data_IF_164927630355
#
_entry.id   IF_164927630355
#
_cell.length_a   1.000
_cell.length_b   1.000
_cell.length_c   1.000
_cell.angle_alpha   90.00
_cell.angle_beta   90.00
_cell.angle_gamma   90.00
#
_symmetry.space_group_name_H-M   'P 1'
#
loop_
_entity.id
_entity.type
_entity.pdbx_description
1 polymer ?
#
# COMPACT_ATOMS: atom_id res chain seq x y z
N UNK A 1 34.61 1.04 1.76
CA UNK A 1 34.48 2.43 1.78
C UNK A 1 36.38 2.34 1.64
N UNK A 2 36.98 2.18 2.73
CA UNK A 2 38.10 1.87 3.20
C UNK A 2 39.13 1.51 2.08
N UNK A 3 38.59 0.19 1.59
CA UNK A 3 39.65 -0.37 0.21
C UNK A 3 39.47 0.11 -1.01
N UNK A 4 38.47 0.92 -1.21
CA UNK A 4 38.82 1.65 -2.57
C UNK A 4 39.58 3.00 -2.33
N UNK A 5 39.82 3.31 -0.42
CA UNK A 5 40.75 4.72 -0.45
C UNK A 5 42.05 4.17 -0.61
N UNK A 6 42.03 3.16 0.07
CA UNK A 6 43.49 2.62 0.46
C UNK A 6 43.70 2.16 -1.33
N UNK A 7 43.27 2.01 -2.48
CA UNK A 7 43.67 1.77 -3.75
C UNK A 7 43.85 3.10 -4.92
N UNK A 8 44.03 4.27 -4.22
CA UNK A 8 43.83 5.50 -4.49
C UNK A 8 42.64 5.92 -5.15
N UNK A 9 41.62 5.67 -5.37
CA UNK A 9 40.69 5.64 -6.34
C UNK A 9 39.91 6.72 -5.40
N UNK A 10 39.42 8.10 -6.96
CA UNK A 10 38.60 8.97 -6.61
C UNK A 10 37.18 8.79 -5.58
N UNK A 11 36.99 9.37 -5.12
CA UNK A 11 35.38 9.00 -4.38
C UNK A 11 34.16 8.99 -5.36
N UNK A 12 34.13 9.64 -6.33
CA UNK A 12 33.46 9.24 -7.28
C UNK A 12 33.29 8.09 -7.88
N UNK A 13 34.66 8.03 -8.10
CA UNK A 13 34.66 6.08 -9.22
C UNK A 13 33.98 5.16 -7.63
N UNK A 14 34.45 5.65 -7.02
CA UNK A 14 34.54 4.33 -5.67
C UNK A 14 32.49 4.20 -5.63
N UNK A 15 31.99 5.80 -5.59
CA UNK A 15 30.67 5.39 -5.32
C UNK A 15 29.81 4.75 -6.97
N UNK A 16 30.48 5.13 -7.86
CA UNK A 16 30.22 4.53 -9.16
C UNK A 16 30.20 2.81 -9.20
N UNK A 17 31.43 2.59 -8.94
CA UNK A 17 31.56 1.08 -9.26
C UNK A 17 31.63 0.25 -8.08
N UNK A 18 31.70 0.79 -7.11
CA UNK A 18 31.35 -0.28 -5.85
C UNK A 18 29.94 0.13 -4.59
N UNK A 19 29.95 1.17 -4.29
CA UNK A 19 28.65 1.63 -3.61
C UNK A 19 27.34 1.58 -4.51
N UNK A 20 27.26 2.19 -5.37
CA UNK A 20 25.84 1.43 -6.25
C UNK A 20 25.49 0.82 -6.90
N UNK A 21 25.94 -0.43 -7.35
CA UNK A 21 25.64 -1.67 -7.63
C UNK A 21 25.46 -2.48 -6.73
N UNK A 22 26.26 -2.61 -5.06
CA UNK A 22 26.10 -2.94 -4.09
C UNK A 22 24.78 -2.63 -3.49
N UNK A 23 24.33 -1.18 -3.23
CA UNK A 23 23.09 -0.72 -2.80
C UNK A 23 22.00 -1.26 -3.44
N UNK A 24 21.94 -1.09 -4.98
CA UNK A 24 20.82 -1.83 -6.00
C UNK A 24 20.46 -3.16 -5.91
N UNK A 25 22.01 -3.47 -5.43
CA UNK A 25 21.37 -5.58 -5.03
C UNK A 25 20.74 -5.53 -3.60
N UNK A 26 20.77 -4.90 -2.86
CA UNK A 26 20.10 -4.75 -1.29
C UNK A 26 19.20 -4.02 -1.45
N UNK A 27 19.09 -3.05 -1.44
CA UNK A 27 17.90 -2.17 -1.68
C UNK A 27 16.93 -2.05 -2.32
N UNK A 28 17.36 -3.20 -3.83
CA UNK A 28 15.99 -3.32 -4.58
C UNK A 28 15.67 -4.77 -4.20
N UNK A 29 15.96 -5.36 -3.57
CA UNK A 29 15.22 -6.97 -3.00
C UNK A 29 13.92 -6.49 -1.79
N UNK A 30 14.85 -5.64 -0.72
CA UNK A 30 14.49 -4.58 0.23
C UNK A 30 13.00 -4.11 -0.09
N UNK A 31 13.13 -3.34 -0.95
CA UNK A 31 12.30 -2.30 -1.58
C UNK A 31 11.05 -2.92 -1.84
N UNK A 32 11.19 -4.36 -2.75
CA UNK A 32 10.54 -5.41 -3.17
C UNK A 32 9.38 -5.84 -1.81
N UNK A 33 10.08 -6.47 -0.98
CA UNK A 33 9.64 -7.02 0.16
C UNK A 33 8.72 -6.40 0.64
N UNK A 34 9.25 -4.63 1.15
CA UNK A 34 7.90 -3.87 1.80
C UNK A 34 7.01 -3.85 0.40
N UNK A 35 6.99 -3.52 -0.79
CA UNK A 35 5.76 -3.32 -1.14
C UNK A 35 5.17 -4.54 -1.67
N UNK A 36 5.53 -6.02 -1.63
CA UNK A 36 4.84 -7.01 -1.70
C UNK A 36 4.01 -7.04 -0.31
N UNK A 37 4.42 -6.89 0.75
CA UNK A 37 3.97 -6.74 2.01
C UNK A 37 2.78 -5.74 2.26
N UNK A 38 2.87 -4.57 1.83
CA UNK A 38 2.26 -3.50 1.43
C UNK A 38 0.91 -3.77 1.22
N UNK A 39 1.15 -4.38 -0.81
CA UNK A 39 0.12 -4.25 -1.19
C UNK A 39 -0.86 -5.78 -0.56
N UNK A 40 -0.23 -6.91 -0.25
CA UNK A 40 -1.08 -8.06 0.44
C UNK A 40 -1.95 -7.36 1.94
N UNK A 41 -1.33 -6.71 2.28
CA UNK A 41 -2.24 -6.13 3.87
C UNK A 41 -3.39 -5.25 3.56
N UNK A 42 -2.95 -4.41 2.38
CA UNK A 42 -3.95 -3.40 1.81
C UNK A 42 -4.69 -4.25 1.12
N UNK A 43 -4.72 -5.46 0.29
CA UNK A 43 -5.57 -5.87 -0.34
C UNK A 43 -6.40 -6.84 0.39
N UNK A 44 -5.72 -7.66 1.22
CA UNK A 44 -5.98 -8.06 2.37
C UNK A 44 -7.71 -7.80 3.25
N UNK A 45 -7.09 -6.76 3.87
CA UNK A 45 -8.21 -5.42 4.36
C UNK A 45 -8.77 -5.18 3.73
N UNK A 46 -8.79 -4.71 2.54
CA UNK A 46 -9.89 -4.26 1.15
C UNK A 46 -10.38 -5.50 0.96
N UNK A 47 -10.53 -6.51 0.71
CA UNK A 47 -11.27 -7.72 0.61
C UNK A 47 -12.33 -7.96 1.59
N UNK A 48 -11.50 -8.13 2.88
CA UNK A 48 -12.32 -8.45 3.80
C UNK A 48 -13.53 -7.93 4.08
N UNK A 49 -13.16 -6.32 4.16
CA UNK A 49 -13.98 -5.14 4.29
C UNK A 49 -15.30 -5.09 3.23
N UNK A 50 -14.89 -5.74 2.12
CA UNK A 50 -15.84 -5.81 1.23
C UNK A 50 -16.42 -6.84 1.43
N UNK A 51 -16.54 -8.23 1.99
CA UNK A 51 -17.07 -9.12 2.13
C UNK A 51 -17.65 -9.35 2.96
N UNK A 52 -17.54 -8.62 4.09
CA UNK A 52 -18.32 -8.31 5.50
C UNK A 52 -19.16 -7.26 5.22
N UNK A 53 -18.92 -6.32 4.78
CA UNK A 53 -19.96 -4.98 4.49
C UNK A 53 -21.08 -5.38 3.91
N UNK A 54 -20.56 -6.41 2.20
CA UNK A 54 -21.48 -6.73 1.24
C UNK A 54 -22.45 -8.06 1.90
N UNK A 55 -21.72 -8.73 2.61
CA UNK A 55 -22.81 -9.95 3.88
C UNK A 55 -23.71 -9.44 4.87
N UNK A 56 -23.29 -8.10 5.33
CA UNK A 56 -24.03 -7.75 6.29
C UNK A 56 -24.94 -6.87 5.16
N UNK A 57 -24.72 -6.65 4.14
CA UNK A 57 -26.35 -5.49 3.34
C UNK A 57 -26.97 -6.68 2.48
N UNK A 58 -26.48 -7.85 2.07
CA UNK A 58 -27.05 -9.11 1.80
C UNK A 58 -28.15 -9.30 3.00
N UNK A 59 -27.50 -9.57 4.45
CA UNK A 59 -28.30 -9.84 5.25
C UNK A 59 -29.68 -9.08 5.87
N UNK A 60 -29.06 -7.66 5.74
CA UNK A 60 -30.30 -6.76 5.25
C UNK A 60 -31.65 -7.09 4.41
N UNK A 61 -30.57 -6.85 3.43
CA UNK A 61 -31.93 -6.97 2.38
C UNK A 61 -32.74 -8.35 1.88
N UNK A 62 -32.09 -9.31 2.76
CA UNK A 62 -32.71 -10.59 3.34
C UNK A 62 -34.23 -10.48 3.67
N UNK A 63 -34.06 -9.75 4.54
CA UNK A 63 -35.01 -9.24 5.92
C UNK A 63 -36.31 -8.62 5.28
N UNK A 64 -37.59 -8.81 4.96
CA UNK A 64 -38.64 -8.47 4.18
C UNK A 64 -38.75 -7.32 4.29
N UNK A 65 -38.62 -6.44 5.61
CA UNK A 65 -38.37 -4.83 5.84
C UNK A 65 -37.84 -4.20 5.25
N UNK A 66 -36.90 -4.94 4.86
CA UNK A 66 -35.91 -3.81 4.28
C UNK A 66 -35.30 -3.98 2.36
N UNK A 67 -36.29 -5.43 1.55
CA UNK A 67 -36.33 -5.31 0.52
C UNK A 67 -36.22 -4.01 -0.29
N UNK A 68 -37.24 -3.49 -0.13
CA UNK A 68 -37.54 -2.03 -0.45
C UNK A 68 -36.52 -1.44 -0.96
N UNK A 69 -36.05 -1.23 0.41
CA UNK A 69 -34.64 -0.05 0.32
C UNK A 69 -33.32 -0.60 0.23
N UNK A 70 -32.91 -1.71 -0.57
CA UNK A 70 -32.19 -2.42 -1.27
C UNK A 70 -31.13 -1.21 -1.97
N UNK A 71 -31.72 -0.24 -2.74
CA UNK A 71 -31.11 0.97 -3.44
C UNK A 71 -30.19 1.47 -2.12
N UNK A 72 -30.83 2.38 -1.06
CA UNK A 72 -30.18 3.35 0.03
C UNK A 72 -28.97 1.90 0.69
N UNK A 73 -29.45 0.51 0.63
CA UNK A 73 -28.43 -0.22 1.71
C UNK A 73 -27.31 0.24 1.08
N UNK A 74 -27.42 -0.44 -0.57
CA UNK A 74 -25.99 -0.50 -1.12
C UNK A 74 -25.53 0.78 -1.55
N UNK A 75 -25.85 2.00 -1.21
CA UNK A 75 -25.43 3.39 -1.56
C UNK A 75 -24.78 3.31 -0.44
N UNK A 76 -25.09 3.00 0.97
CA UNK A 76 -24.33 3.08 2.11
C UNK A 76 -23.17 2.64 2.17
N UNK A 77 -23.49 1.42 1.80
CA UNK A 77 -22.11 0.12 1.70
C UNK A 77 -21.17 1.13 0.72
N UNK A 78 -22.03 1.60 -0.31
CA UNK A 78 -20.70 2.63 -1.51
C UNK A 78 -19.96 3.64 -0.99
N UNK A 79 -20.95 4.45 0.35
CA UNK A 79 -20.20 5.38 0.78
C UNK A 79 -19.33 5.11 1.80
N UNK A 80 -19.04 4.02 2.50
CA UNK A 80 -18.36 3.23 3.26
C UNK A 80 -17.46 3.03 2.35
N UNK A 81 -17.29 2.68 1.72
CA UNK A 81 -16.08 1.74 0.69
C UNK A 81 -15.43 3.12 0.12
N UNK A 82 -16.43 4.19 -0.33
CA UNK A 82 -15.77 5.17 -1.09
C UNK A 82 -14.98 5.94 0.41
N UNK A 83 -15.23 6.23 1.58
CA UNK A 83 -15.09 6.43 2.75
C UNK A 83 -13.55 5.25 3.11
N UNK A 84 -13.60 4.70 3.24
CA UNK A 84 -12.59 3.57 3.48
C UNK A 84 -11.39 3.53 2.35
N UNK A 85 -11.60 4.05 1.16
CA UNK A 85 -10.45 4.42 0.05
C UNK A 85 -10.30 5.58 0.29
N UNK A 86 -11.10 6.56 0.87
CA UNK A 86 -10.22 7.46 1.00
C UNK A 86 -9.25 7.95 2.10
N UNK A 87 -9.58 7.01 3.30
CA UNK A 87 -9.10 6.78 4.68
C UNK A 87 -7.56 6.05 4.21
N UNK A 88 -7.51 5.66 3.49
CA UNK A 88 -6.42 4.28 2.87
C UNK A 88 -5.39 5.55 1.81
N UNK A 89 -6.19 6.08 0.79
CA UNK A 89 -5.65 6.57 -0.08
C UNK A 89 -4.89 8.31 0.77
N UNK A 90 -5.61 8.88 2.21
CA UNK A 90 -4.76 9.56 3.16
C UNK A 90 -3.89 8.57 3.72
N UNK A 91 -3.91 7.79 4.31
CA UNK A 91 -2.47 7.23 4.91
C UNK A 91 -1.29 6.87 4.22
N UNK A 92 -1.73 6.61 2.81
CA UNK A 92 -0.60 6.15 1.83
C UNK A 92 -0.08 7.59 1.46
N UNK A 93 -1.00 8.97 1.38
CA UNK A 93 0.07 10.37 1.10
C UNK A 93 0.68 10.72 2.40
N UNK A 94 0.20 9.97 3.60
CA UNK A 94 0.88 10.23 4.83
C UNK A 94 2.23 9.64 4.66
N UNK A 95 1.93 8.26 4.55
CA UNK A 95 3.57 7.50 4.13
C UNK A 95 4.47 7.88 3.21
N UNK A 96 4.05 8.61 2.27
CA UNK A 96 4.77 9.47 0.97
C UNK A 96 5.12 10.46 1.38
N UNK A 97 5.08 10.90 2.73
CA UNK A 97 6.18 12.12 3.36
C UNK A 97 7.54 12.40 2.88
N UNK A 98 7.61 13.87 2.89
CA UNK A 98 8.35 14.08 1.82
C UNK A 98 9.68 13.65 1.66
N UNK A 99 9.75 12.88 0.67
CA UNK A 99 11.15 12.24 0.26
C UNK A 99 11.23 12.44 -1.16
N UNK A 100 11.46 13.84 -1.89
CA UNK A 100 12.07 14.34 -3.16
C UNK A 100 11.98 16.01 -3.16
N UNK A 101 12.70 16.66 -2.36
CA UNK A 101 13.56 17.51 -2.53
C UNK A 101 14.44 18.03 -1.98
#
# INVERSE_FOLDING_TARGET
MMAARALGMRPAVAYWTVIWPQARRIAAPAALGVFVGAVKDTSLVSIIGVFDVLGAAKAVVAGTDWRPYHVEVYLAVALLYFGASLALSRVARRMEGPAAS
#
